data_IF_684060109686
#
_entry.id   IF_684060109686
#
_cell.length_a   1.000
_cell.length_b   1.000
_cell.length_c   1.000
_cell.angle_alpha   90.00
_cell.angle_beta   90.00
_cell.angle_gamma   90.00
#
_symmetry.space_group_name_H-M   'P 1'
#
loop_
_entity.id
_entity.type
_entity.pdbx_description
1 polymer ?
#
# COMPACT_ATOMS: atom_id res chain seq x y z
N UNK A 1 -4.23 17.50 12.45
CA UNK A 1 -3.23 17.57 12.49
C UNK A 1 -2.81 19.09 12.07
N UNK A 2 -1.71 20.08 12.84
CA UNK A 2 -1.03 21.49 12.60
C UNK A 2 -0.91 21.67 10.94
N UNK A 3 -1.42 22.74 10.84
CA UNK A 3 -1.25 22.85 9.32
C UNK A 3 0.25 23.20 8.67
N UNK A 4 0.39 22.39 7.74
CA UNK A 4 1.41 22.36 6.96
C UNK A 4 2.24 21.03 7.26
N UNK A 5 1.78 20.19 8.14
CA UNK A 5 1.85 18.95 8.37
C UNK A 5 0.95 17.59 7.79
N UNK A 6 1.90 16.78 7.43
CA UNK A 6 1.57 15.66 6.83
C UNK A 6 1.26 14.30 7.92
N UNK A 7 0.56 13.35 7.23
CA UNK A 7 0.91 11.84 8.34
C UNK A 7 2.08 11.62 8.63
N UNK A 8 2.97 11.60 7.33
CA UNK A 8 4.23 11.56 7.56
C UNK A 8 5.29 12.41 8.45
N UNK A 9 5.05 13.26 8.59
CA UNK A 9 5.67 14.29 9.51
C UNK A 9 5.27 13.76 11.05
N UNK A 10 5.15 12.52 11.62
CA UNK A 10 3.99 12.66 12.76
C UNK A 10 4.78 11.33 13.23
N UNK A 11 6.09 10.36 12.13
CA UNK A 11 6.91 9.52 12.53
C UNK A 11 8.42 9.96 12.72
N UNK A 12 9.15 9.31 13.06
CA UNK A 12 10.71 9.24 13.07
C UNK A 12 11.01 8.60 11.97
N UNK A 13 11.63 8.67 11.25
CA UNK A 13 12.42 8.02 9.65
C UNK A 13 14.03 6.95 10.09
N UNK A 14 13.85 6.03 9.22
CA UNK A 14 15.55 5.39 9.37
C UNK A 14 15.15 4.84 7.41
N UNK A 15 16.63 4.62 7.05
CA UNK A 15 17.15 3.62 6.73
C UNK A 15 17.01 2.41 6.51
N UNK A 16 16.68 1.15 5.72
CA UNK A 16 16.60 -0.38 5.87
C UNK A 16 17.12 -0.61 4.48
N UNK A 17 18.04 -2.07 4.57
CA UNK A 17 18.60 -2.86 3.54
C UNK A 17 17.48 -3.77 3.68
N UNK A 18 16.62 -4.00 2.70
CA UNK A 18 15.68 -5.28 2.23
C UNK A 18 16.79 -6.43 1.67
N UNK A 19 17.12 -7.42 2.92
CA UNK A 19 17.90 -8.29 2.13
C UNK A 19 17.19 -10.18 2.54
N UNK A 20 16.47 -10.81 1.79
CA UNK A 20 15.68 -12.04 1.86
C UNK A 20 16.47 -13.21 1.37
N UNK A 21 17.36 -14.18 2.01
CA UNK A 21 17.90 -14.80 2.02
C UNK A 21 16.77 -16.59 1.89
N UNK A 22 17.50 -17.43 1.18
CA UNK A 22 16.72 -18.86 1.03
C UNK A 22 17.80 -19.65 1.86
N UNK A 23 17.03 -21.17 2.71
CA UNK A 23 17.31 -22.06 3.34
C UNK A 23 18.63 -22.14 3.21
N UNK A 24 19.23 -21.89 1.58
CA UNK A 24 20.64 -22.49 1.78
C UNK A 24 21.65 -20.97 1.77
N UNK A 25 21.54 -19.86 2.32
CA UNK A 25 21.74 -18.46 2.42
C UNK A 25 21.78 -17.91 1.45
N UNK A 26 21.99 -18.09 0.14
CA UNK A 26 21.27 -17.05 -1.31
C UNK A 26 20.41 -16.13 -1.10
N UNK A 27 20.89 -14.71 -1.56
CA UNK A 27 20.51 -13.37 -1.43
C UNK A 27 19.30 -14.37 -2.44
N UNK A 28 17.98 -14.23 -2.07
CA UNK A 28 16.73 -14.01 -3.42
C UNK A 28 16.00 -12.76 -3.56
N UNK A 29 16.37 -11.72 -2.91
CA UNK A 29 15.99 -10.57 -2.59
C UNK A 29 16.87 -9.70 -2.27
N UNK A 30 17.18 -8.22 -3.19
CA UNK A 30 17.68 -6.98 -2.28
C UNK A 30 17.35 -6.27 -2.63
N UNK A 31 17.10 -5.08 -2.22
CA UNK A 31 16.55 -3.49 -2.12
C UNK A 31 17.55 -2.63 -1.17
N UNK A 32 18.21 -2.01 -1.13
CA UNK A 32 18.82 -0.76 -0.47
C UNK A 32 18.04 0.43 -0.47
N UNK A 33 18.72 1.10 0.66
CA UNK A 33 18.11 2.68 1.40
C UNK A 33 16.79 2.70 1.05
N UNK A 34 15.98 1.72 1.60
CA UNK A 34 14.48 1.90 2.03
C UNK A 34 14.37 2.95 2.95
N UNK A 35 13.66 3.90 3.12
CA UNK A 35 13.13 4.72 4.10
C UNK A 35 11.94 4.16 4.47
N UNK A 36 11.88 4.03 5.70
CA UNK A 36 10.83 3.57 6.83
C UNK A 36 10.55 4.08 7.85
N UNK A 37 9.62 3.97 9.01
CA UNK A 37 9.35 4.40 10.26
C UNK A 37 10.45 3.76 11.04
N UNK A 38 11.01 4.43 12.09
CA UNK A 38 11.54 4.05 13.09
C UNK A 38 10.93 2.58 13.63
N UNK A 39 9.57 2.71 13.92
CA UNK A 39 8.80 1.87 14.40
C UNK A 39 8.58 0.67 13.73
N UNK A 40 8.72 0.88 13.02
CA UNK A 40 8.41 -0.60 12.03
C UNK A 40 9.25 -2.28 12.20
N UNK A 41 9.29 -3.07 12.12
CA UNK A 41 10.28 -4.38 12.46
C UNK A 41 11.22 -4.45 11.16
N UNK A 42 12.25 -5.24 11.18
CA UNK A 42 12.88 -5.01 10.09
C UNK A 42 12.08 -6.13 9.52
N UNK A 43 11.68 -7.11 10.01
CA UNK A 43 10.86 -8.28 8.61
C UNK A 43 9.35 -7.69 7.89
N UNK A 44 8.92 -6.58 8.98
CA UNK A 44 7.90 -5.78 8.29
C UNK A 44 8.50 -5.41 6.66
N UNK A 45 9.34 -4.69 7.12
CA UNK A 45 10.10 -3.60 6.28
C UNK A 45 10.76 -4.51 4.95
N UNK A 46 11.22 -5.96 5.03
CA UNK A 46 11.60 -7.01 4.01
C UNK A 46 10.14 -7.39 3.45
N UNK A 47 9.28 -7.55 4.40
CA UNK A 47 7.89 -8.22 3.43
C UNK A 47 7.14 -6.79 2.55
N UNK A 48 6.90 -5.69 3.03
CA UNK A 48 6.94 -4.45 2.11
C UNK A 48 7.64 -4.31 0.86
N UNK A 49 9.01 -4.45 0.99
CA UNK A 49 10.00 -4.53 0.49
C UNK A 49 9.69 -5.18 -0.75
N UNK A 50 9.54 -6.49 -0.73
CA UNK A 50 9.54 -8.05 -1.52
C UNK A 50 7.96 -7.90 -2.27
N UNK A 51 7.30 -7.37 -1.19
CA UNK A 51 5.52 -7.62 -1.94
C UNK A 51 4.98 -6.76 -1.99
N UNK A 52 5.06 -5.65 -1.41
CA UNK A 52 4.20 -4.76 -1.78
C UNK A 52 4.44 -3.34 -2.37
N UNK A 53 5.63 -3.12 -2.80
CA UNK A 53 6.56 -2.49 -3.81
C UNK A 53 6.79 -2.85 -4.95
N UNK A 54 5.66 -1.76 -6.14
CA UNK A 54 5.43 -1.56 -7.09
C UNK A 54 6.68 -0.81 -8.13
N UNK A 55 6.47 -1.01 -9.47
CA UNK A 55 7.58 -0.43 -10.47
C UNK A 55 6.03 0.50 -10.96
N UNK A 56 6.04 1.72 -11.09
CA UNK A 56 5.26 2.27 -11.58
C UNK A 56 6.25 3.41 -12.83
N UNK A 57 5.56 3.70 -13.83
CA UNK A 57 6.22 4.69 -14.71
C UNK A 57 7.68 4.32 -14.97
N UNK A 58 7.86 2.79 -14.60
CA UNK A 58 9.27 2.37 -14.71
C UNK A 58 10.43 2.40 -13.41
N UNK A 59 9.44 3.08 -12.59
CA UNK A 59 10.81 3.13 -11.24
C UNK A 59 10.17 2.60 -9.96
N UNK A 60 10.84 2.05 -9.82
CA UNK A 60 10.67 1.31 -8.07
C UNK A 60 10.76 1.74 -7.08
N UNK A 61 9.15 1.28 -6.29
CA UNK A 61 9.45 2.54 -4.64
C UNK A 61 9.87 1.61 -4.15
N UNK A 62 10.49 2.50 -2.96
CA UNK A 62 11.92 2.67 -2.45
C UNK A 62 11.53 3.07 -1.13
N UNK A 63 10.10 3.05 -0.73
CA UNK A 63 10.30 3.99 0.52
C UNK A 63 8.28 3.47 1.11
N UNK A 64 7.87 3.08 2.80
CA UNK A 64 7.10 3.19 3.26
C UNK A 64 5.87 4.29 2.39
N UNK A 65 6.40 5.48 3.04
CA UNK A 65 5.78 6.74 2.51
C UNK A 65 5.24 6.57 1.25
N UNK A 66 5.98 6.38 0.07
CA UNK A 66 5.59 6.29 -1.31
C UNK A 66 4.68 4.68 -1.53
N UNK A 67 4.57 3.60 -0.92
CA UNK A 67 4.14 2.75 -1.03
C UNK A 67 2.15 3.36 -0.34
N UNK A 68 2.24 3.92 0.93
CA UNK A 68 0.91 3.88 1.66
C UNK A 68 0.52 5.11 0.95
N UNK A 69 0.80 6.24 0.38
CA UNK A 69 0.30 7.47 -0.40
C UNK A 69 -0.21 7.46 -1.45
N UNK A 70 0.75 6.11 -2.42
CA UNK A 70 -0.20 5.58 -4.02
C UNK A 70 -1.28 4.93 -3.77
N UNK A 71 -1.66 4.30 -2.08
CA UNK A 71 -2.88 3.89 -2.34
C UNK A 71 -3.61 4.81 -1.58
N UNK A 72 -3.50 5.49 -0.43
CA UNK A 72 -4.59 6.57 -0.20
C UNK A 72 -4.67 7.74 -1.06
N UNK A 73 -3.72 8.27 -2.21
CA UNK A 73 -3.88 8.82 -2.50
C UNK A 73 -4.52 8.72 -3.62
N UNK A 74 -4.68 7.27 -4.30
CA UNK A 74 -5.39 7.25 -5.03
C UNK A 74 -6.86 7.09 -4.66
N UNK A 75 -7.33 6.89 -3.67
CA UNK A 75 -8.63 6.28 -3.02
C UNK A 75 -9.36 7.52 -2.50
N UNK A 76 -8.27 8.80 -2.46
CA UNK A 76 -9.08 10.18 -2.70
C UNK A 76 -9.30 10.74 -3.94
N UNK A 77 -8.30 10.74 -4.93
CA UNK A 77 -8.84 11.30 -6.32
C UNK A 77 -10.19 10.68 -6.80
N UNK A 78 -9.85 8.95 -6.35
CA UNK A 78 -11.32 8.55 -6.73
C UNK A 78 -12.52 8.98 -6.52
N UNK A 79 -12.13 9.16 -4.92
CA UNK A 79 -13.56 9.75 -4.51
C UNK A 79 -13.69 11.23 -4.76
N UNK A 80 -13.20 11.99 -5.65
CA UNK A 80 -13.43 12.91 -6.12
C UNK A 80 -14.09 13.33 -7.08
N UNK A 81 -13.27 11.76 -8.20
CA UNK A 81 -13.92 11.49 -9.89
C UNK A 81 -15.48 10.87 -9.69
N UNK A 82 -15.84 10.03 -8.14
CA UNK A 82 -17.12 9.38 -8.08
C UNK A 82 -17.55 10.81 -7.36
N UNK A 83 -17.41 12.19 -6.77
CA UNK A 83 -17.90 12.94 -6.59
C UNK A 83 -18.40 12.31 -4.60
N UNK A 84 -17.71 12.15 -4.28
CA UNK A 84 -17.88 11.95 -3.04
C UNK A 84 -18.08 13.20 -1.60
N UNK A 85 -16.95 13.95 -2.36
CA UNK A 85 -16.47 15.40 -1.47
C UNK A 85 -17.47 16.24 -1.69
N UNK A 86 -17.79 17.15 -0.54
CA UNK A 86 -18.67 18.46 -0.67
C UNK A 86 -17.52 19.54 -0.66
N UNK A 87 -16.59 19.01 -0.49
CA UNK A 87 -15.08 20.55 -0.83
C UNK A 87 -13.88 19.72 -1.14
N UNK A 88 -12.88 20.20 -1.65
CA UNK A 88 -11.45 19.70 -1.94
C UNK A 88 -10.79 19.37 -1.05
N UNK A 89 -11.10 20.35 0.20
CA UNK A 89 -10.22 19.76 1.66
C UNK A 89 -10.49 18.18 2.16
N UNK A 90 -11.99 17.82 1.90
CA UNK A 90 -12.10 16.63 2.39
C UNK A 90 -11.53 15.60 2.15
N UNK A 91 -11.20 15.27 0.53
CA UNK A 91 -10.22 14.83 -0.27
C UNK A 91 -8.95 14.05 0.32
N UNK A 92 -8.71 15.94 0.99
CA UNK A 92 -7.18 16.06 1.48
C UNK A 92 -6.99 15.06 2.65
N UNK A 93 -8.16 15.94 3.58
CA UNK A 93 -8.41 15.03 4.88
C UNK A 93 -8.20 13.67 5.28
N UNK A 94 -9.12 12.78 4.02
CA UNK A 94 -9.11 11.62 3.76
C UNK A 94 -7.69 11.05 3.75
N UNK A 95 -7.23 11.27 2.42
CA UNK A 95 -6.12 10.48 2.31
C UNK A 95 -4.86 10.87 3.61
N UNK A 96 -4.86 12.05 4.02
CA UNK A 96 -4.19 12.10 5.30
C UNK A 96 -3.99 10.96 6.40
N UNK A 97 -5.54 11.40 6.68
CA UNK A 97 -6.42 10.01 7.73
C UNK A 97 -5.99 9.05 7.78
N UNK A 98 -6.10 8.44 6.28
CA UNK A 98 -5.53 6.97 6.04
C UNK A 98 -4.35 6.93 6.28
N UNK A 99 -3.53 7.85 5.31
CA UNK A 99 -2.27 7.71 5.21
C UNK A 99 -1.58 7.41 6.87
N UNK A 100 -2.07 8.45 7.79
CA UNK A 100 -1.72 8.59 9.61
C UNK A 100 -2.00 7.05 9.87
N UNK A 101 -3.08 6.23 9.84
CA UNK A 101 -3.38 5.08 10.11
C UNK A 101 -2.64 4.04 9.60
N UNK A 102 -2.03 4.08 8.34
CA UNK A 102 -1.27 3.06 7.87
C UNK A 102 0.23 3.43 8.51
N UNK A 103 0.74 4.79 8.48
CA UNK A 103 1.89 4.62 8.92
C UNK A 103 2.12 4.85 9.91
N UNK A 104 0.93 4.51 11.70
CA UNK A 104 1.34 4.35 12.65
C UNK A 104 0.88 2.65 12.67
N UNK A 105 0.41 2.41 11.51
CA UNK A 105 0.09 0.43 11.75
C UNK A 105 -1.13 0.35 12.88
N UNK A 106 -2.32 1.51 13.09
CA UNK A 106 -3.29 1.04 13.55
C UNK A 106 -4.31 0.70 12.56
N UNK A 107 -4.42 0.51 11.46
CA UNK A 107 -5.13 -0.25 10.31
C UNK A 107 -4.23 -0.85 8.94
N UNK A 108 -4.85 -1.56 8.34
CA UNK A 108 -4.35 -2.31 7.37
C UNK A 108 -4.80 -2.83 5.99
N UNK A 109 -4.95 -2.16 4.85
CA UNK A 109 -5.62 -2.94 3.71
C UNK A 109 -5.58 -4.21 3.60
N UNK A 110 -6.10 -4.79 2.83
CA UNK A 110 -5.75 -6.02 2.56
C UNK A 110 -4.92 -6.30 1.44
N UNK A 111 -4.62 -7.26 1.27
CA UNK A 111 -3.12 -7.66 0.00
C UNK A 111 -3.45 -7.26 -1.37
N UNK A 112 -4.69 -7.52 -1.99
CA UNK A 112 -4.84 -7.11 -3.03
C UNK A 112 -5.32 -5.83 -3.44
N UNK A 113 -4.89 -4.70 -2.52
CA UNK A 113 -5.16 -3.24 -2.49
C UNK A 113 -4.03 -2.91 -2.94
N UNK A 114 -3.05 -3.11 -1.46
CA UNK A 114 -1.42 -3.19 -1.88
C UNK A 114 -1.24 -3.32 -2.76
N UNK A 115 -1.47 -4.61 -3.69
CA UNK A 115 -0.92 -5.44 -5.19
C UNK A 115 -1.71 -3.95 -6.10
N UNK A 116 -2.44 -3.41 -6.23
CA UNK A 116 -2.97 -3.24 -7.42
C UNK A 116 -3.39 -1.83 -7.46
N UNK A 117 -4.19 -1.43 -6.24
CA UNK A 117 -4.36 -0.03 -6.17
C UNK A 117 -3.07 1.41 -6.71
N UNK A 118 -3.72 2.31 -7.31
CA UNK A 118 -2.65 3.21 -8.14
C UNK A 118 -1.77 2.43 -8.85
N UNK A 119 -1.60 1.30 -9.37
CA UNK A 119 -0.99 0.56 -10.10
C UNK A 119 -1.20 0.27 -11.28
N UNK A 120 -2.85 -0.40 -11.12
CA UNK A 120 -3.72 -0.51 -12.44
C UNK A 120 -4.99 0.52 -12.89
N UNK A 121 -5.57 0.99 -13.91
CA UNK A 121 -6.25 2.05 -14.35
C UNK A 121 -7.79 1.33 -13.43
N UNK A 122 -8.11 -0.12 -13.61
CA UNK A 122 -9.26 -1.13 -13.10
C UNK A 122 -8.53 -1.79 -12.07
N UNK A 123 -8.55 -1.69 -10.31
CA UNK A 123 -7.59 -2.15 -9.70
C UNK A 123 -8.45 -3.36 -9.00
N UNK A 124 -8.04 -4.34 -8.66
CA UNK A 124 -8.40 -5.45 -8.15
C UNK A 124 -8.59 -5.50 -6.28
N UNK A 125 -9.58 -5.18 -6.05
CA UNK A 125 -9.16 -4.70 -4.48
C UNK A 125 -9.62 -5.88 -3.23
N UNK A 126 -10.37 -6.88 -3.28
CA UNK A 126 -11.20 -7.91 -2.92
C UNK A 126 -10.22 -8.89 -2.44
N UNK A 127 -10.16 -9.51 -1.55
CA UNK A 127 -9.37 -10.90 -1.71
C UNK A 127 -10.50 -12.41 -1.23
N UNK A 128 -12.10 -11.79 -1.38
CA UNK A 128 -12.85 -12.86 -1.00
C UNK A 128 -13.81 -12.69 -2.25
N UNK A 129 -14.50 -13.68 -2.44
CA UNK A 129 -15.45 -13.88 -3.95
C UNK A 129 -16.40 -15.32 -3.29
N UNK A 130 -17.87 -15.12 -3.20
CA UNK A 130 -18.32 -15.86 -3.33
C UNK A 130 -18.88 -16.15 -4.74
N UNK A 131 -18.89 -17.74 -5.20
CA UNK A 131 -19.87 -18.23 -6.69
C UNK A 131 -20.83 -18.91 -5.83
N UNK A 132 -21.97 -19.26 -6.77
CA UNK A 132 -22.79 -20.13 -6.56
C UNK A 132 -22.57 -20.79 -7.92
N UNK A 133 -22.64 -22.12 -8.02
CA UNK A 133 -22.69 -23.20 -8.68
C UNK A 133 -23.98 -24.21 -8.71
N UNK A 134 -24.29 -24.16 -10.00
CA UNK A 134 -25.88 -24.87 -10.34
C UNK A 134 -25.27 -26.59 -10.69
N UNK A 135 -26.29 -26.80 -10.38
CA UNK A 135 -26.51 -29.02 -10.30
C UNK A 135 -26.24 -29.30 -11.88
N UNK A 136 -25.59 -28.43 -12.44
CA UNK A 136 -25.24 -29.22 -14.22
C UNK A 136 -23.95 -29.29 -14.13
N UNK A 137 -23.10 -29.55 -15.98
CA UNK A 137 -21.72 -29.79 -15.85
C UNK A 137 -21.19 -28.22 -16.56
N UNK A 138 -21.91 -27.66 -17.07
CA UNK A 138 -21.64 -26.24 -17.50
C UNK A 138 -21.47 -25.62 -16.86
N UNK A 139 -22.34 -25.25 -15.85
CA UNK A 139 -21.90 -24.38 -14.17
C UNK A 139 -20.60 -24.47 -13.81
N UNK A 140 -20.48 -26.16 -13.30
CA UNK A 140 -19.33 -26.61 -12.61
C UNK A 140 -17.88 -26.33 -13.52
N UNK A 141 -17.89 -26.50 -14.49
CA UNK A 141 -16.61 -26.32 -15.26
C UNK A 141 -15.93 -24.70 -15.59
#
# INVERSE_FOLDING_TARGET
>A
MPRGKTAFDTVEWRHHDAVIKNAEGATIFELKGIRAPANWSETSINIAASKYFRIIDGRRENSIDGMIRRVCHWIAQKGIELGYFDTPEEATTLEESLSYLMVHQMAAFNSPVWFNVGVREVPQCSACFIQSVGDDMDSIL
#
